data_IF_435658460513
#
_entry.id   IF_435658460513
#
_cell.length_a   1.000
_cell.length_b   1.000
_cell.length_c   1.000
_cell.angle_alpha   90.00
_cell.angle_beta   90.00
_cell.angle_gamma   90.00
#
_symmetry.space_group_name_H-M   'P 1'
#
loop_
_entity.id
_entity.type
_entity.pdbx_description
1 polymer ?
#
# COMPACT_ATOMS: atom_id res chain seq x y z
N UNK A 1 21.32 10.20 10.37
CA UNK A 1 19.85 9.93 9.79
C UNK A 1 19.97 10.63 8.32
N UNK A 2 20.03 9.42 7.26
CA UNK A 2 19.48 9.86 6.25
C UNK A 2 18.77 10.73 5.96
N UNK A 3 18.66 11.77 5.30
CA UNK A 3 17.69 12.15 4.79
C UNK A 3 16.59 11.47 3.63
N UNK A 4 16.06 10.56 3.49
CA UNK A 4 15.35 9.73 2.85
C UNK A 4 14.65 11.19 1.92
N UNK A 5 15.00 11.38 1.10
CA UNK A 5 14.51 12.56 -0.44
C UNK A 5 13.80 11.95 -1.17
N UNK A 6 12.36 11.75 -0.49
CA UNK A 6 11.18 11.55 -1.42
C UNK A 6 10.92 12.30 -2.38
N UNK A 7 11.54 12.20 -3.77
CA UNK A 7 11.56 12.51 -4.39
C UNK A 7 9.72 13.50 -4.93
N UNK A 8 10.79 14.60 -5.79
CA UNK A 8 9.79 15.42 -5.75
C UNK A 8 8.42 15.59 -6.81
N UNK A 9 6.69 15.28 -6.31
CA UNK A 9 5.94 14.49 -7.14
C UNK A 9 5.68 15.48 -8.39
N UNK A 10 6.01 16.39 -8.66
CA UNK A 10 5.78 16.86 -10.45
C UNK A 10 6.52 16.26 -11.13
N UNK A 11 7.73 15.45 -11.30
CA UNK A 11 8.44 14.68 -12.29
C UNK A 11 7.72 13.96 -12.58
N UNK A 12 7.31 12.62 -11.79
CA UNK A 12 6.41 11.74 -12.14
C UNK A 12 5.54 11.79 -13.48
N UNK A 13 4.65 13.03 -13.44
CA UNK A 13 3.89 12.69 -14.54
C UNK A 13 4.18 13.09 -16.21
N UNK A 14 5.80 13.43 -16.17
CA UNK A 14 6.32 13.66 -17.01
C UNK A 14 6.78 12.75 -17.77
N UNK A 15 7.24 11.79 -17.26
CA UNK A 15 8.02 10.43 -16.96
C UNK A 15 7.39 9.40 -18.26
N UNK A 16 7.91 8.75 -18.81
CA UNK A 16 7.73 7.55 -19.81
C UNK A 16 7.11 6.35 -18.23
N UNK A 17 6.37 5.74 -18.85
CA UNK A 17 5.75 4.15 -18.51
C UNK A 17 5.99 3.54 -17.69
N UNK A 18 7.53 3.18 -17.97
CA UNK A 18 9.14 2.26 -18.03
C UNK A 18 9.18 3.35 -16.48
N UNK A 19 9.64 4.47 -16.70
CA UNK A 19 10.27 5.44 -15.30
C UNK A 19 9.75 5.72 -14.44
N UNK A 20 8.10 5.50 -14.73
CA UNK A 20 6.96 5.37 -13.90
C UNK A 20 7.13 4.56 -12.44
N UNK A 21 6.91 3.37 -13.24
CA UNK A 21 6.91 2.03 -13.12
C UNK A 21 8.57 1.84 -11.70
N UNK A 22 9.37 2.18 -12.59
CA UNK A 22 10.56 2.27 -11.80
C UNK A 22 10.69 2.85 -10.64
N UNK A 23 10.14 4.23 -10.79
CA UNK A 23 10.20 4.78 -9.46
C UNK A 23 8.79 4.41 -8.23
N UNK A 24 8.15 3.84 -8.29
CA UNK A 24 6.98 3.33 -8.12
C UNK A 24 7.72 2.26 -7.28
N UNK A 25 8.30 1.23 -7.95
CA UNK A 25 8.97 -0.15 -7.44
C UNK A 25 9.49 0.42 -6.08
N UNK A 26 10.56 1.55 -6.14
CA UNK A 26 11.65 2.16 -5.82
C UNK A 26 10.83 2.55 -4.52
N UNK A 27 9.78 3.54 -4.35
CA UNK A 27 9.07 3.62 -3.18
C UNK A 27 8.65 3.09 -2.64
N UNK A 28 7.89 1.50 -2.86
CA UNK A 28 7.71 0.84 -2.21
C UNK A 28 8.70 -0.23 -1.39
N UNK A 29 9.46 -0.30 -2.32
CA UNK A 29 10.64 -0.77 -1.63
C UNK A 29 11.41 0.06 -0.44
N UNK A 30 11.26 0.93 -0.67
CA UNK A 30 11.95 2.59 0.22
C UNK A 30 10.30 2.30 1.71
N UNK A 31 9.43 2.42 1.50
CA UNK A 31 8.67 1.81 2.60
C UNK A 31 8.81 0.32 2.67
N UNK A 32 8.77 -0.71 2.04
CA UNK A 32 9.26 -2.06 3.18
C UNK A 32 10.49 -2.12 4.02
N UNK A 33 11.70 -1.24 3.65
CA UNK A 33 12.59 -1.30 4.20
C UNK A 33 12.50 -0.54 5.48
N UNK A 34 11.48 1.07 5.48
CA UNK A 34 11.21 1.30 6.76
C UNK A 34 10.32 0.43 7.35
N UNK A 35 9.44 0.02 7.23
CA UNK A 35 8.82 -0.49 7.76
C UNK A 35 9.10 -2.12 8.59
N UNK A 36 9.89 -2.72 7.99
CA UNK A 36 10.96 -3.96 8.20
C UNK A 36 11.99 -3.29 9.45
N UNK A 37 12.35 -2.12 9.39
CA UNK A 37 13.49 -1.49 10.42
C UNK A 37 12.79 -1.28 11.21
N UNK A 38 11.41 -0.85 11.67
CA UNK A 38 10.49 -0.46 12.20
C UNK A 38 10.30 -1.94 13.14
N UNK A 39 10.03 -3.29 13.14
CA UNK A 39 9.33 -3.85 13.33
C UNK A 39 10.39 -5.31 13.53
N UNK A 40 11.67 -5.30 12.85
CA UNK A 40 12.45 -5.71 13.32
C UNK A 40 12.32 -7.44 13.15
N UNK A 41 11.59 -8.23 11.79
CA UNK A 41 10.61 -8.47 11.21
C UNK A 41 11.41 -9.68 10.84
N UNK A 42 12.66 -10.24 11.73
CA UNK A 42 12.93 -11.72 11.05
C UNK A 42 12.00 -12.83 10.46
N UNK A 43 11.97 -12.99 8.86
CA UNK A 43 11.24 -13.89 8.63
C UNK A 43 10.37 -13.27 7.45
N UNK A 44 9.86 -12.04 6.95
CA UNK A 44 9.03 -10.99 6.43
C UNK A 44 10.05 -11.33 4.87
N UNK A 45 8.91 -11.50 4.11
CA UNK A 45 9.74 -11.64 2.62
C UNK A 45 9.07 -10.33 1.61
N UNK A 46 10.22 -9.34 1.43
CA UNK A 46 9.69 -8.08 0.45
C UNK A 46 8.96 -8.52 -0.57
N UNK A 47 9.00 -10.05 -1.39
CA UNK A 47 8.29 -10.59 -2.17
C UNK A 47 6.51 -10.50 -1.70
N UNK A 48 6.13 -11.27 -0.35
CA UNK A 48 5.61 -11.34 -0.05
C UNK A 48 4.51 -9.83 0.10
N UNK A 49 5.35 -9.06 0.92
CA UNK A 49 5.14 -7.59 0.91
C UNK A 49 4.97 -7.03 -0.53
N UNK A 50 5.69 -7.11 -1.35
CA UNK A 50 5.28 -6.64 -2.68
C UNK A 50 4.06 -7.12 -3.46
N UNK A 51 4.16 -8.38 -3.06
CA UNK A 51 2.61 -8.86 -3.30
C UNK A 51 1.27 -8.88 -2.77
N UNK A 52 1.54 -8.52 -1.61
CA UNK A 52 0.61 -7.93 -0.90
C UNK A 52 0.19 -6.41 -0.70
N UNK A 53 1.39 -5.79 -1.47
CA UNK A 53 0.51 -4.01 -1.87
C UNK A 53 0.77 -4.41 -3.21
N UNK A 54 0.78 -5.09 -4.47
CA UNK A 54 0.33 -5.24 -5.28
C UNK A 54 -1.01 -5.17 -5.75
N UNK A 55 -1.17 -3.79 -6.19
CA UNK A 55 -2.69 -3.34 -6.63
C UNK A 55 -2.05 -2.75 -8.27
N UNK A 56 -2.61 -3.62 -9.68
CA UNK A 56 -2.14 -3.31 -10.54
C UNK A 56 -2.67 -1.69 -11.35
N UNK A 57 -1.83 -1.14 -12.15
CA UNK A 57 -1.98 -0.39 -13.16
C UNK A 57 -2.79 0.89 -12.96
N UNK A 58 -3.56 1.26 -12.00
CA UNK A 58 -4.51 2.21 -11.70
C UNK A 58 -3.70 3.86 -11.83
N UNK A 59 -3.09 3.99 -13.09
CA UNK A 59 -2.74 5.02 -13.26
C UNK A 59 -3.27 6.58 -13.46
N UNK A 60 -4.92 6.18 -13.54
CA UNK A 60 -5.77 7.25 -13.86
C UNK A 60 -6.62 8.10 -12.71
N UNK A 61 -5.94 7.08 -11.74
CA UNK A 61 -6.56 7.45 -10.04
C UNK A 61 -6.47 8.98 -9.39
N UNK A 62 -6.83 9.93 -9.77
CA UNK A 62 -6.87 11.35 -8.99
C UNK A 62 -7.65 11.50 -7.62
N UNK A 63 -8.41 10.67 -7.64
CA UNK A 63 -9.33 10.71 -6.25
C UNK A 63 -9.81 9.47 -5.63
N UNK A 64 -9.66 8.71 -4.03
CA UNK A 64 -10.83 8.16 -3.94
C UNK A 64 -11.43 7.30 -4.02
N UNK A 65 -12.22 8.37 -4.51
CA UNK A 65 -13.83 7.65 -5.93
C UNK A 65 -13.55 6.87 -6.60
N UNK A 66 -12.16 7.07 -7.28
CA UNK A 66 -12.04 6.25 -8.31
C UNK A 66 -11.53 4.91 -8.20
N UNK A 67 -11.20 4.79 -7.07
CA UNK A 67 -10.42 3.64 -6.43
C UNK A 67 -11.72 2.58 -5.94
N UNK A 68 -12.60 3.39 -5.09
CA UNK A 68 -13.85 2.73 -4.18
C UNK A 68 -14.59 2.00 -6.02
N UNK A 69 -14.69 3.21 -6.97
CA UNK A 69 -15.81 2.46 -8.06
C UNK A 69 -14.92 1.46 -8.89
N UNK A 70 -13.60 1.06 -9.01
CA UNK A 70 -12.86 0.29 -9.64
C UNK A 70 -12.95 -1.15 -8.52
N UNK A 71 -12.86 -0.94 -7.07
CA UNK A 71 -12.91 -1.77 -6.51
C UNK A 71 -14.19 -2.80 -6.58
N UNK A 72 -15.72 -1.74 -6.91
CA UNK A 72 -16.66 -2.55 -7.04
C UNK A 72 -17.07 -3.13 -8.16
N UNK A 73 -16.52 -2.20 -9.50
CA UNK A 73 -16.26 -2.67 -10.54
C UNK A 73 -15.63 -4.58 -11.31
N UNK A 74 -14.43 -4.44 -10.37
CA UNK A 74 -13.65 -6.02 -10.38
C UNK A 74 -14.72 -6.84 -8.81
N UNK A 75 -15.77 -6.56 -8.14
CA UNK A 75 -16.18 -6.74 -7.14
C UNK A 75 -15.19 -7.42 -6.09
N UNK A 76 -14.35 -6.74 -5.68
CA UNK A 76 -13.46 -6.62 -4.66
C UNK A 76 -13.63 -6.64 -3.76
N UNK A 77 -13.53 -7.33 -2.35
CA UNK A 77 -13.99 -7.03 -1.06
C UNK A 77 -13.46 -5.94 0.02
N UNK A 78 -13.13 -4.82 -0.96
CA UNK A 78 -12.22 -3.78 -0.01
C UNK A 78 -13.01 -2.32 -0.25
N UNK A 79 -12.64 -1.83 0.75
CA UNK A 79 -13.01 -0.26 1.60
C UNK A 79 -11.85 0.39 1.14
N UNK A 80 -12.09 1.40 0.55
CA UNK A 80 -11.67 2.75 1.22
C UNK A 80 -11.19 3.53 2.45
N UNK A 81 -10.65 3.04 3.81
CA UNK A 81 -10.72 3.54 4.97
C UNK A 81 -10.26 4.93 4.65
N UNK A 82 -9.10 5.77 4.62
CA UNK A 82 -8.77 6.63 4.73
C UNK A 82 -7.47 6.97 3.44
N UNK A 83 -7.43 8.17 3.13
CA UNK A 83 -6.25 8.13 2.31
C UNK A 83 -4.83 9.60 3.00
N UNK A 84 -3.49 9.21 3.16
CA UNK A 84 -2.23 9.75 3.28
C UNK A 84 -1.31 9.91 2.38
N UNK A 85 -1.02 10.82 2.73
CA UNK A 85 0.09 11.60 2.05
C UNK A 85 1.33 10.22 1.76
N UNK A 86 1.91 9.76 0.60
CA UNK A 86 3.12 8.60 0.97
C UNK A 86 4.28 9.32 1.96
N UNK A 87 4.56 10.18 1.84
CA UNK A 87 5.81 10.56 2.69
C UNK A 87 5.20 10.85 4.13
N UNK A 88 3.95 10.65 4.29
CA UNK A 88 3.34 10.22 5.99
C UNK A 88 3.09 9.11 6.27
N UNK A 89 3.12 8.10 5.22
CA UNK A 89 2.62 6.44 5.93
C UNK A 89 3.72 6.32 6.89
N UNK A 90 4.69 5.94 6.80
CA UNK A 90 6.03 5.75 8.38
C UNK A 90 5.15 6.21 9.50
N UNK A 91 4.79 7.51 9.40
CA UNK A 91 4.11 8.76 10.54
C UNK A 91 3.02 8.04 11.01
N UNK A 92 2.29 6.88 10.39
CA UNK A 92 0.86 6.30 10.75
C UNK A 92 1.42 5.58 12.47
N UNK A 93 0.07 5.81 13.11
CA UNK A 93 0.26 4.47 14.70
C UNK A 93 0.98 3.31 14.60
N UNK A 94 1.62 3.18 15.30
CA UNK A 94 2.13 1.15 15.15
C UNK A 94 1.34 -0.19 14.86
N UNK A 95 0.02 -0.11 14.95
CA UNK A 95 -0.89 -0.82 14.67
C UNK A 95 -1.30 -0.96 13.83
N UNK A 96 -1.76 0.31 12.87
CA UNK A 96 -2.17 0.59 11.18
C UNK A 96 -0.75 -0.05 10.86
N UNK A 97 0.35 0.39 10.95
CA UNK A 97 1.31 0.41 10.59
C UNK A 97 1.89 -1.41 10.48
N UNK A 98 1.35 -2.01 11.35
CA UNK A 98 1.39 -3.59 11.78
C UNK A 98 0.36 -4.17 10.81
N UNK A 99 -0.61 -4.15 10.52
CA UNK A 99 -2.11 -4.34 9.57
C UNK A 99 -1.55 -4.09 8.18
N UNK A 100 -0.66 -3.05 7.92
CA UNK A 100 -0.25 -2.67 6.68
C UNK A 100 1.40 -3.91 6.50
N UNK A 101 1.78 -3.72 7.13
CA UNK A 101 3.24 -4.79 7.07
C UNK A 101 2.24 -6.04 7.20
N UNK A 102 1.59 -6.54 7.71
CA UNK A 102 1.07 -8.13 8.06
C UNK A 102 0.40 -8.57 6.79
N UNK A 103 -0.28 -7.14 5.86
CA UNK A 103 -1.14 -7.69 4.97
C UNK A 103 -3.04 -7.24 5.34
N UNK A 104 -3.08 -7.22 6.56
CA UNK A 104 -3.99 -7.20 7.10
C UNK A 104 -5.23 -6.42 6.19
N UNK A 105 -4.27 -4.71 6.30
CA UNK A 105 -4.42 -3.60 5.20
C UNK A 105 -3.57 -3.68 4.23
N UNK A 106 -4.43 -3.74 3.09
CA UNK A 106 -3.54 -3.09 1.65
C UNK A 106 -3.64 -2.00 1.12
N UNK A 107 -2.85 -1.33 0.48
CA UNK A 107 -2.99 0.09 0.61
C UNK A 107 -2.56 0.02 -1.38
N UNK A 108 -2.94 1.50 -2.02
CA UNK A 108 -2.78 1.37 -3.15
C UNK A 108 -2.27 3.37 -3.28
N UNK A 109 -0.80 3.04 -4.12
CA UNK A 109 -0.97 4.40 -4.81
C UNK A 109 -1.66 4.94 -5.47
N UNK A 110 -1.82 6.45 -5.82
CA UNK A 110 -3.05 7.30 -6.20
C UNK A 110 -2.14 8.28 -6.63
N UNK A 111 -2.74 9.55 -7.57
CA UNK A 111 -2.40 10.32 -7.56
C UNK A 111 -0.73 10.97 -7.84
N UNK A 112 -0.30 10.42 -9.22
CA UNK A 112 1.12 10.23 -8.98
C UNK A 112 2.02 9.29 -8.49
N UNK A 113 1.63 8.48 -7.72
CA UNK A 113 2.38 8.35 -6.00
C UNK A 113 2.21 9.06 -4.94
N UNK A 114 2.17 10.28 -5.31
CA UNK A 114 1.63 11.19 -4.11
C UNK A 114 1.34 11.00 -2.66
N UNK A 115 0.33 10.56 -2.85
CA UNK A 115 -1.15 9.83 -1.79
C UNK A 115 -0.99 8.16 -2.02
N UNK A 116 -1.31 7.47 -0.88
CA UNK A 116 -1.81 5.98 -0.75
C UNK A 116 -2.67 6.08 0.33
N UNK A 117 -4.10 5.48 -0.53
CA UNK A 117 -5.44 4.97 -0.28
C UNK A 117 -5.32 3.66 0.79
N UNK A 118 -5.43 3.72 2.01
CA UNK A 118 -5.48 2.41 2.61
C UNK A 118 -6.52 1.98 2.62
N UNK A 119 -6.28 0.57 2.47
CA UNK A 119 -8.07 -0.39 2.29
C UNK A 119 -7.97 -1.35 3.20
N UNK A 120 -9.16 -1.56 3.83
CA UNK A 120 -9.76 -2.31 4.44
C UNK A 120 -10.76 -3.39 4.21
N UNK A 121 -10.54 -4.74 4.39
CA UNK A 121 -11.41 -5.61 3.81
C UNK A 121 -12.62 -5.82 4.40
N UNK A 122 -13.57 -5.48 4.07
CA UNK A 122 -15.05 -5.74 3.83
C UNK A 122 -15.56 -6.89 3.90
N UNK A 123 -15.40 -8.38 4.13
CA UNK A 123 -15.14 -9.27 4.60
C UNK A 123 -14.33 -9.69 5.38
N UNK A 124 -14.77 -9.47 6.98
CA UNK A 124 -14.11 -9.89 8.37
C UNK A 124 -13.28 -11.14 7.69
N UNK A 125 -12.36 -11.10 7.57
CA UNK A 125 -11.58 -12.79 8.21
C UNK A 125 -12.22 -13.68 9.07
N UNK A 126 -12.78 -14.17 8.74
CA UNK A 126 -12.70 -15.25 9.79
C UNK A 126 -11.52 -15.59 9.75
N UNK A 127 -10.78 -15.42 11.18
CA UNK A 127 -10.04 -15.14 11.55
C UNK A 127 -9.39 -16.78 11.64
N UNK A 128 -7.79 -16.75 11.10
CA UNK A 128 -7.45 -18.30 11.44
C UNK A 128 -7.61 -19.26 12.32
N UNK A 129 -7.77 -18.59 13.94
CA UNK A 129 -8.69 -19.10 14.48
C UNK A 129 -9.82 -19.63 14.13
N UNK A 130 -10.88 -19.27 13.02
CA UNK A 130 -12.12 -20.20 12.94
C UNK A 130 -12.01 -20.81 12.15
N UNK A 131 -11.18 -21.16 11.39
CA UNK A 131 -10.31 -22.19 10.71
C UNK A 131 -10.46 -23.28 11.42
N UNK A 132 -9.91 -23.20 12.08
CA UNK A 132 -9.48 -24.11 13.35
C UNK A 132 -10.45 -24.52 14.42
N UNK A 133 -11.61 -24.17 14.42
CA UNK A 133 -12.84 -24.62 14.85
C UNK A 133 -14.04 -25.29 13.95
N UNK A 134 -13.44 -25.05 12.39
CA UNK A 134 -14.57 -25.99 11.91
C UNK A 134 -13.46 -26.83 11.00
N UNK A 135 -12.76 -27.29 11.70
CA UNK A 135 -11.94 -28.34 11.14
C UNK A 135 -12.25 -29.84 12.19
#
# INVERSE_FOLDING_TARGET
MENIILVDDSYMNNLSEDERNEAYSRKLKELFEGLFSKFGANGYNSKVFEENLKFSEFKDFVFPVHIEQALKEENLPYEVSYSVFSNKLLDQDTETLEKIFSGELKIIMFDGGSRIAILENKMPQTSIKVKNILN
#
